data_IF_144823433780
#
_entry.id   IF_144823433780
#
_cell.length_a   1.000
_cell.length_b   1.000
_cell.length_c   1.000
_cell.angle_alpha   90.00
_cell.angle_beta   90.00
_cell.angle_gamma   90.00
#
_symmetry.space_group_name_H-M   'P 1'
#
loop_
_entity.id
_entity.type
_entity.pdbx_description
1 polymer ?
#
# COMPACT_ATOMS: atom_id res chain seq x y z
N UNK A 1 1.35 -28.25 -34.52
CA UNK A 1 0.65 -27.41 -33.28
C UNK A 1 1.38 -27.17 -32.16
N UNK A 2 1.30 -26.05 -32.09
CA UNK A 2 2.00 -26.03 -30.44
C UNK A 2 1.56 -26.06 -29.22
N UNK A 3 2.33 -26.09 -28.33
CA UNK A 3 1.70 -26.59 -26.82
C UNK A 3 1.73 -25.24 -25.98
N UNK A 4 0.95 -25.12 -25.19
CA UNK A 4 0.54 -24.51 -24.57
C UNK A 4 0.51 -25.52 -22.92
N UNK A 5 1.42 -25.30 -21.80
CA UNK A 5 1.60 -25.81 -20.81
C UNK A 5 0.97 -24.81 -19.92
N UNK A 6 -0.39 -25.38 -19.19
CA UNK A 6 -1.24 -24.03 -18.13
C UNK A 6 -0.92 -24.67 -16.68
N UNK A 7 -0.20 -23.85 -16.25
CA UNK A 7 -0.39 -23.99 -14.54
C UNK A 7 -1.64 -22.61 -13.49
N UNK A 8 -2.77 -23.08 -13.27
CA UNK A 8 -2.01 -24.01 -11.93
C UNK A 8 -2.69 -25.57 -12.64
N UNK A 9 -3.39 -25.68 -13.72
CA UNK A 9 -3.99 -26.98 -13.94
C UNK A 9 -2.96 -27.89 -14.09
N UNK A 10 -2.02 -27.74 -14.45
CA UNK A 10 -1.08 -28.30 -14.80
C UNK A 10 -1.60 -29.69 -15.94
N UNK A 11 -2.31 -28.89 -17.29
CA UNK A 11 -2.68 -29.52 -18.59
C UNK A 11 -1.72 -28.86 -19.29
N UNK A 12 -0.88 -29.68 -20.39
CA UNK A 12 -0.56 -29.29 -21.65
C UNK A 12 -1.86 -29.25 -22.69
N UNK A 13 -2.02 -28.26 -23.41
CA UNK A 13 -2.95 -28.04 -24.19
C UNK A 13 -2.37 -28.05 -25.91
N UNK A 14 -2.94 -28.32 -27.17
CA UNK A 14 -2.57 -27.91 -28.28
C UNK A 14 -3.44 -26.52 -28.75
N UNK A 15 -2.72 -25.83 -29.14
CA UNK A 15 -2.96 -24.47 -30.07
C UNK A 15 -2.77 -24.59 -31.33
N UNK A 16 -3.75 -23.84 -32.45
CA UNK A 16 -3.24 -23.62 -33.72
C UNK A 16 -3.08 -22.18 -33.79
N UNK A 17 -1.84 -21.59 -35.03
CA UNK A 17 -1.23 -20.46 -35.05
C UNK A 17 -2.39 -19.05 -35.24
N UNK A 18 -3.42 -19.79 -35.67
CA UNK A 18 -4.90 -19.03 -35.73
C UNK A 18 -5.80 -18.60 -34.51
N UNK A 19 -5.27 -19.31 -33.64
CA UNK A 19 -6.51 -18.69 -32.70
C UNK A 19 -5.43 -18.44 -31.28
N UNK A 20 -6.18 -17.23 -30.77
CA UNK A 20 -5.78 -16.60 -29.05
C UNK A 20 -5.67 -17.51 -28.06
N UNK A 21 -4.39 -17.41 -27.34
CA UNK A 21 -4.47 -18.35 -25.80
C UNK A 21 -5.86 -18.43 -25.32
N UNK A 22 -6.59 -17.49 -25.24
CA UNK A 22 -8.31 -17.62 -25.08
C UNK A 22 -9.15 -19.05 -25.40
N UNK A 23 -9.17 -18.75 -26.38
CA UNK A 23 -10.13 -19.72 -27.38
C UNK A 23 -9.43 -21.01 -27.23
N UNK A 24 -8.26 -21.20 -27.02
CA UNK A 24 -7.14 -22.55 -27.26
C UNK A 24 -7.58 -23.33 -25.75
N UNK A 25 -7.29 -22.51 -24.94
CA UNK A 25 -8.59 -22.82 -23.30
C UNK A 25 -9.27 -23.16 -22.88
N UNK A 26 -10.44 -22.34 -23.70
CA UNK A 26 -11.73 -22.79 -23.88
C UNK A 26 -12.27 -23.96 -24.72
N UNK A 27 -11.36 -24.03 -25.37
CA UNK A 27 -11.66 -25.53 -26.50
C UNK A 27 -11.17 -26.87 -25.65
N UNK A 28 -10.37 -26.76 -24.76
CA UNK A 28 -9.74 -27.30 -24.39
C UNK A 28 -10.06 -27.64 -23.12
N UNK A 29 -11.39 -27.30 -22.43
CA UNK A 29 -12.06 -27.18 -21.17
C UNK A 29 -11.54 -26.75 -20.07
N UNK A 30 -10.51 -25.66 -20.34
CA UNK A 30 -9.66 -25.12 -19.44
C UNK A 30 -10.68 -23.21 -19.10
N UNK A 31 -11.77 -23.44 -18.05
CA UNK A 31 -12.37 -22.11 -18.05
C UNK A 31 -11.40 -20.58 -17.78
N UNK A 32 -11.51 -19.60 -18.44
CA UNK A 32 -10.81 -18.58 -18.26
C UNK A 32 -10.85 -16.94 -18.27
N UNK A 33 -11.00 -16.63 -17.39
CA UNK A 33 -12.10 -15.43 -17.15
C UNK A 33 -12.12 -14.14 -18.28
N UNK A 34 -13.07 -13.42 -18.96
CA UNK A 34 -12.74 -12.95 -20.17
C UNK A 34 -14.55 -11.88 -20.07
N UNK A 35 -14.50 -11.23 -19.05
CA UNK A 35 -16.01 -10.49 -18.96
C UNK A 35 -16.49 -9.87 -20.28
N UNK A 36 -15.32 -8.59 -21.03
CA UNK A 36 -15.62 -8.21 -21.87
C UNK A 36 -15.88 -9.15 -23.31
N UNK A 37 -16.00 -10.75 -23.46
CA UNK A 37 -15.65 -11.67 -24.58
C UNK A 37 -15.17 -11.50 -25.22
N UNK A 38 -13.55 -10.88 -24.69
CA UNK A 38 -12.00 -11.28 -25.42
C UNK A 38 -11.49 -9.92 -26.63
N UNK A 39 -12.31 -8.63 -26.11
CA UNK A 39 -12.28 -7.60 -26.66
C UNK A 39 -11.04 -6.59 -26.03
N UNK A 40 -10.60 -7.15 -25.20
CA UNK A 40 -9.20 -6.35 -24.47
C UNK A 40 -9.63 -5.22 -23.49
N UNK A 41 -10.98 -5.42 -23.10
CA UNK A 41 -11.47 -3.98 -22.23
C UNK A 41 -11.11 -4.21 -20.68
N UNK A 42 -11.80 -5.72 -20.26
CA UNK A 42 -11.32 -5.71 -18.86
C UNK A 42 -10.12 -6.00 -17.81
N UNK A 43 -9.26 -6.90 -18.88
CA UNK A 43 -7.76 -7.24 -18.28
C UNK A 43 -8.60 -8.80 -17.64
N UNK A 44 -9.38 -9.27 -17.24
CA UNK A 44 -9.60 -10.75 -16.80
C UNK A 44 -9.36 -11.67 -17.52
N UNK A 45 -8.80 -11.60 -18.62
CA UNK A 45 -8.33 -12.53 -19.51
C UNK A 45 -7.08 -12.69 -19.21
N UNK A 46 -6.29 -12.36 -18.19
CA UNK A 46 -4.57 -11.95 -18.18
C UNK A 46 -3.82 -13.59 -17.75
N UNK A 47 -2.93 -13.34 -18.18
CA UNK A 47 -2.19 -14.74 -18.16
C UNK A 47 -0.55 -14.15 -17.90
N UNK A 48 0.05 -14.96 -17.33
CA UNK A 48 1.58 -14.68 -16.76
C UNK A 48 2.42 -15.54 -18.15
N UNK A 49 3.53 -15.44 -18.77
CA UNK A 49 4.03 -16.17 -19.69
C UNK A 49 5.43 -16.24 -18.25
N UNK A 50 5.35 -17.81 -18.51
CA UNK A 50 6.44 -18.35 -17.42
C UNK A 50 8.10 -18.02 -18.54
N UNK A 51 7.65 -19.06 -19.76
CA UNK A 51 8.95 -19.42 -20.70
C UNK A 51 8.07 -19.24 -22.15
N UNK A 52 8.89 -19.17 -23.05
CA UNK A 52 9.07 -19.23 -24.41
C UNK A 52 7.99 -17.77 -25.07
N UNK A 53 8.39 -16.75 -24.18
CA UNK A 53 7.72 -14.84 -24.76
C UNK A 53 8.08 -15.16 -26.30
N UNK A 54 8.91 -15.52 -26.86
CA UNK A 54 9.41 -15.29 -28.28
C UNK A 54 8.42 -16.02 -29.03
N UNK A 55 7.77 -16.98 -28.80
CA UNK A 55 7.10 -17.70 -29.54
C UNK A 55 5.25 -17.32 -29.60
N UNK A 56 5.59 -15.95 -28.85
CA UNK A 56 4.16 -14.84 -28.63
C UNK A 56 4.30 -13.94 -29.62
N UNK A 57 3.00 -13.71 -30.39
CA UNK A 57 2.89 -12.25 -30.70
C UNK A 57 3.04 -11.40 -30.46
N UNK A 58 3.29 -10.13 -31.17
CA UNK A 58 3.84 -8.96 -30.56
C UNK A 58 2.41 -8.47 -29.72
N UNK A 59 2.46 -7.34 -28.50
CA UNK A 59 1.01 -7.05 -28.50
C UNK A 59 0.57 -5.99 -29.36
N UNK A 60 -0.51 -6.42 -29.28
CA UNK A 60 -1.70 -6.19 -30.08
C UNK A 60 -1.58 -4.18 -29.40
N UNK A 61 -2.11 -3.23 -30.38
CA UNK A 61 -2.57 -1.79 -29.98
C UNK A 61 -3.50 -1.82 -28.55
N UNK A 62 -4.52 -2.38 -28.98
CA UNK A 62 -5.56 -2.97 -27.25
C UNK A 62 -4.87 -3.38 -26.31
N UNK A 63 -3.90 -4.63 -26.12
CA UNK A 63 -3.50 -4.86 -25.35
C UNK A 63 -2.05 -3.79 -24.84
N UNK A 64 -1.21 -3.21 -25.70
CA UNK A 64 -0.94 -1.60 -25.13
C UNK A 64 -1.07 -0.86 -24.55
N UNK A 65 -2.28 -0.28 -25.12
CA UNK A 65 -3.34 0.66 -24.40
C UNK A 65 -3.44 0.04 -22.58
N UNK A 66 -3.80 -1.36 -22.84
CA UNK A 66 -4.68 -1.43 -21.29
C UNK A 66 -3.34 -1.84 -20.56
N UNK A 67 -2.06 -2.41 -21.06
CA UNK A 67 -0.97 -3.42 -20.24
C UNK A 67 -0.36 -1.35 -19.90
N UNK A 68 -0.40 -0.52 -20.46
CA UNK A 68 -0.19 0.70 -20.12
C UNK A 68 -0.88 1.76 -19.11
N UNK A 69 -1.97 1.47 -19.15
CA UNK A 69 -2.96 1.94 -18.25
C UNK A 69 -3.06 1.49 -16.79
N UNK A 70 -2.43 -0.11 -16.94
CA UNK A 70 -2.89 -1.02 -15.61
C UNK A 70 -1.43 -1.36 -15.62
N UNK A 71 -0.24 -0.24 -15.97
CA UNK A 71 0.92 -1.01 -15.09
C UNK A 71 1.39 -1.92 -15.27
N UNK A 72 1.20 -3.40 -16.77
CA UNK A 72 1.25 -5.04 -16.56
C UNK A 72 2.87 -4.58 -16.64
N UNK A 73 3.35 -5.88 -15.63
CA UNK A 73 5.29 -6.65 -15.90
C UNK A 73 5.03 -7.12 -17.16
N UNK A 74 6.49 -7.08 -18.17
CA UNK A 74 6.72 -6.97 -19.20
C UNK A 74 6.25 -9.01 -19.74
N UNK A 75 5.87 -9.65 -18.84
CA UNK A 75 5.68 -11.10 -18.92
C UNK A 75 4.10 -10.68 -18.79
N UNK A 76 3.20 -10.00 -18.28
CA UNK A 76 1.63 -10.50 -18.12
C UNK A 76 1.32 -9.89 -19.72
N UNK A 77 0.63 -10.63 -19.80
CA UNK A 77 -0.06 -10.82 -21.25
C UNK A 77 -1.88 -11.05 -21.22
N UNK A 78 -2.65 -10.37 -22.28
CA UNK A 78 -3.93 -10.74 -22.32
C UNK A 78 -4.05 -11.73 -23.31
N UNK A 79 -4.52 -13.53 -22.71
CA UNK A 79 -5.12 -14.27 -22.98
C UNK A 79 -6.17 -14.21 -24.45
N UNK A 80 -6.82 -13.33 -24.73
CA UNK A 80 -7.31 -13.24 -25.33
C UNK A 80 -7.19 -11.91 -26.71
N UNK A 81 -5.63 -12.03 -26.57
CA UNK A 81 -5.27 -11.19 -27.51
C UNK A 81 -3.75 -11.56 -27.94
N UNK A 82 -3.23 -12.22 -27.56
CA UNK A 82 -2.08 -13.10 -27.71
C UNK A 82 -2.35 -14.65 -28.45
N UNK A 83 -1.53 -14.66 -29.60
CA UNK A 83 -1.58 -15.91 -30.56
C UNK A 83 -0.23 -16.38 -29.97
N UNK A 84 -0.01 -17.62 -30.32
CA UNK A 84 1.59 -18.74 -30.19
C UNK A 84 1.84 -19.17 -31.24
N UNK A 85 3.10 -19.68 -31.57
CA UNK A 85 3.54 -19.86 -32.84
C UNK A 85 4.56 -21.23 -32.64
N UNK A 86 4.84 -21.08 -30.89
CA UNK A 86 5.90 -22.53 -30.66
C UNK A 86 5.40 -22.42 -29.24
N UNK A 87 5.85 -23.72 -28.63
CA UNK A 87 5.78 -23.52 -27.18
C UNK A 87 5.84 -23.08 -25.51
N UNK A 88 4.63 -22.61 -25.33
CA UNK A 88 4.95 -21.61 -24.51
C UNK A 88 4.29 -22.45 -22.97
N UNK A 89 5.01 -21.93 -21.83
CA UNK A 89 4.38 -21.82 -20.55
C UNK A 89 3.54 -21.05 -19.78
N UNK A 90 2.23 -21.33 -19.48
CA UNK A 90 1.64 -19.43 -18.90
C UNK A 90 1.11 -20.23 -17.59
N UNK A 91 0.90 -19.00 -16.81
CA UNK A 91 -0.13 -19.41 -15.43
C UNK A 91 -1.06 -18.37 -15.83
N UNK A 92 -2.31 -18.81 -15.97
CA UNK A 92 -3.40 -18.32 -15.40
C UNK A 92 -3.74 -17.60 -14.16
N UNK A 93 -3.43 -16.02 -14.99
CA UNK A 93 -3.52 -15.32 -12.95
C UNK A 93 -5.14 -14.67 -12.46
N UNK A 94 -5.97 -15.22 -12.94
CA UNK A 94 -7.64 -14.79 -13.30
C UNK A 94 -8.23 -16.29 -13.06
N UNK A 95 -8.53 -16.75 -11.84
CA UNK A 95 -9.28 -18.33 -11.81
C UNK A 95 -10.89 -18.24 -11.12
N UNK A 96 -10.95 -17.55 -10.40
CA UNK A 96 -12.45 -17.12 -10.32
C UNK A 96 -12.96 -16.00 -9.86
N UNK A 97 -14.02 -15.91 -8.97
CA UNK A 97 -14.55 -14.47 -8.94
C UNK A 97 -13.83 -13.96 -7.59
N UNK A 98 -13.11 -14.44 -7.00
CA UNK A 98 -12.79 -13.79 -5.85
C UNK A 98 -11.30 -13.26 -6.50
N UNK A 99 -10.45 -13.54 -7.48
CA UNK A 99 -9.50 -13.18 -8.36
C UNK A 99 -9.80 -11.54 -9.11
N UNK A 100 -11.35 -11.75 -9.72
CA UNK A 100 -11.77 -10.44 -10.36
C UNK A 100 -11.70 -9.02 -9.20
N UNK A 101 -12.71 -9.78 -8.11
CA UNK A 101 -12.92 -8.68 -6.76
C UNK A 101 -11.92 -8.08 -6.61
N UNK A 102 -10.22 -8.87 -6.41
CA UNK A 102 -9.21 -8.37 -6.10
C UNK A 102 -8.42 -7.74 -7.14
N UNK A 103 -9.17 -8.00 -8.64
CA UNK A 103 -8.23 -7.40 -9.44
C UNK A 103 -8.99 -6.21 -9.86
N UNK A 104 -10.19 -6.04 -9.57
CA UNK A 104 -11.04 -4.72 -9.67
C UNK A 104 -10.56 -3.54 -8.88
N UNK A 105 -10.01 -3.98 -7.69
CA UNK A 105 -9.92 -3.09 -6.02
C UNK A 105 -8.14 -2.62 -6.57
N UNK A 106 -7.41 -3.60 -7.30
CA UNK A 106 -6.14 -2.72 -7.43
C UNK A 106 -6.36 -2.20 -8.68
N UNK A 107 -7.14 -2.13 -9.26
CA UNK A 107 -6.48 -1.54 -10.97
C UNK A 107 -7.75 -0.07 -10.44
N UNK A 108 -8.33 -0.10 -9.81
CA UNK A 108 -9.54 1.33 -8.97
C UNK A 108 -8.43 1.98 -8.32
N UNK A 109 -7.37 1.47 -7.97
CA UNK A 109 -6.38 2.48 -7.07
C UNK A 109 -5.05 3.01 -7.58
N UNK A 110 -4.77 2.30 -9.03
CA UNK A 110 -3.62 2.61 -10.16
C UNK A 110 -2.58 1.60 -9.41
N UNK A 111 -2.66 0.59 -8.56
CA UNK A 111 -1.58 0.08 -7.88
C UNK A 111 -1.07 -1.17 -8.11
N UNK A 112 -1.07 -1.25 -9.12
CA UNK A 112 -0.65 -2.22 -10.00
C UNK A 112 0.94 -2.24 -10.10
N UNK A 113 1.67 -3.03 -9.38
CA UNK A 113 3.12 -2.91 -9.86
C UNK A 113 4.44 -1.67 -9.82
N UNK A 114 4.24 -0.78 -8.87
CA UNK A 114 5.35 0.19 -8.89
C UNK A 114 5.60 0.20 -7.63
N UNK A 115 7.19 -0.31 -7.18
CA UNK A 115 7.75 -0.09 -5.50
C UNK A 115 7.24 1.43 -5.69
N UNK A 116 6.91 1.99 -4.91
CA UNK A 116 6.64 3.58 -4.47
C UNK A 116 7.21 4.00 -3.12
N UNK A 117 8.15 4.93 -3.14
CA UNK A 117 8.86 5.61 -2.17
C UNK A 117 8.32 6.54 -1.02
N UNK A 118 7.54 5.68 -0.09
CA UNK A 118 6.55 6.35 0.87
C UNK A 118 7.50 6.61 1.95
N UNK A 119 6.91 7.48 2.95
CA UNK A 119 7.47 7.75 4.36
C UNK A 119 6.26 6.92 5.77
N UNK A 120 6.72 5.80 6.12
CA UNK A 120 6.15 5.33 7.05
C UNK A 120 6.60 6.04 8.42
N UNK A 121 5.65 5.95 9.13
CA UNK A 121 5.34 6.42 10.48
C UNK A 121 4.96 5.94 11.68
N UNK A 122 5.43 5.26 12.59
CA UNK A 122 4.87 4.34 13.08
C UNK A 122 4.66 4.96 14.61
N UNK A 123 3.74 5.07 15.73
CA UNK A 123 3.99 6.06 16.62
C UNK A 123 3.24 4.38 17.85
N UNK A 124 3.39 4.23 18.83
CA UNK A 124 3.11 3.62 20.03
C UNK A 124 3.41 4.55 21.31
N UNK A 125 1.94 3.85 22.16
CA UNK A 125 2.19 4.43 23.48
C UNK A 125 3.00 3.57 24.17
N UNK A 126 3.88 4.27 25.06
CA UNK A 126 4.93 3.56 26.21
C UNK A 126 4.10 3.14 27.66
N UNK A 127 4.46 2.53 28.23
CA UNK A 127 3.65 2.40 29.22
C UNK A 127 2.35 1.43 29.19
N UNK A 128 1.84 1.27 28.59
CA UNK A 128 0.54 0.33 27.89
C UNK A 128 0.00 -0.54 28.62
N UNK A 129 1.00 -1.15 29.51
CA UNK A 129 1.49 -2.44 30.63
C UNK A 129 0.67 -1.73 32.18
N UNK A 130 0.63 -0.32 32.14
CA UNK A 130 -0.13 0.63 33.34
C UNK A 130 -1.32 0.86 33.09
N UNK A 131 -1.91 0.16 32.12
CA UNK A 131 -3.79 -0.08 31.50
C UNK A 131 -4.29 -0.58 32.43
N UNK A 132 -3.43 -1.96 32.92
CA UNK A 132 -4.00 -2.90 33.71
C UNK A 132 -3.95 -3.46 35.07
N UNK A 133 -3.98 -2.39 36.03
CA UNK A 133 -4.21 -1.92 37.34
C UNK A 133 -4.82 -1.40 38.11
N UNK A 134 -5.16 -0.18 37.25
CA UNK A 134 -5.97 1.09 37.98
C UNK A 134 -6.53 2.04 37.44
N UNK A 135 -7.65 1.68 36.45
CA UNK A 135 -8.69 2.52 36.13
C UNK A 135 -9.80 1.81 35.53
N UNK A 136 -11.01 1.89 36.11
CA UNK A 136 -12.10 1.37 35.54
C UNK A 136 -12.39 1.29 33.48
N UNK A 137 -12.07 0.55 33.09
CA UNK A 137 -12.30 0.01 31.56
C UNK A 137 -13.15 0.93 30.50
N UNK A 138 -14.23 1.83 31.02
CA UNK A 138 -14.34 2.71 30.62
C UNK A 138 -13.73 3.83 30.14
N UNK A 139 -12.26 4.75 30.94
CA UNK A 139 -11.53 5.38 31.07
C UNK A 139 -10.69 5.11 29.60
N UNK A 140 -10.14 3.91 29.88
CA UNK A 140 -9.56 3.54 28.95
C UNK A 140 -9.82 3.57 27.22
N UNK A 141 -11.22 3.29 27.03
CA UNK A 141 -11.84 3.60 25.96
C UNK A 141 -12.00 4.90 25.29
N UNK A 142 -11.85 6.11 26.72
CA UNK A 142 -12.43 7.30 26.51
C UNK A 142 -11.05 8.06 25.84
N UNK A 143 -10.08 7.46 27.29
CA UNK A 143 -8.45 7.82 26.45
C UNK A 143 -8.14 7.87 25.28
N UNK A 144 -8.10 6.35 24.92
CA UNK A 144 -7.70 5.79 23.78
C UNK A 144 -8.41 6.44 22.64
N UNK A 145 -9.99 6.86 22.37
CA UNK A 145 -10.65 7.30 22.01
C UNK A 145 -10.21 8.65 21.35
N UNK A 146 -9.97 9.80 22.54
CA UNK A 146 -9.04 10.96 22.12
C UNK A 146 -8.12 10.59 21.60
N UNK A 147 -7.03 9.87 21.71
CA UNK A 147 -6.00 9.82 21.70
C UNK A 147 -5.97 9.22 19.98
N UNK A 148 -6.33 8.36 19.43
CA UNK A 148 -6.74 8.21 18.10
C UNK A 148 -7.34 9.12 17.06
N UNK A 149 -8.51 9.68 17.97
CA UNK A 149 -8.92 10.69 17.28
C UNK A 149 -7.81 11.98 17.07
N UNK A 150 -7.13 12.29 17.90
CA UNK A 150 -6.54 13.57 17.42
C UNK A 150 -5.15 12.98 16.56
N UNK A 151 -4.47 11.79 16.75
CA UNK A 151 -3.54 11.67 15.79
C UNK A 151 -4.22 11.35 14.22
N UNK A 152 -5.52 10.79 14.29
CA UNK A 152 -6.11 10.46 12.60
C UNK A 152 -6.07 12.07 11.97
N UNK A 153 -6.69 13.23 12.94
CA UNK A 153 -6.78 14.41 12.78
C UNK A 153 -5.52 15.06 12.31
N UNK A 154 -4.30 14.84 12.83
CA UNK A 154 -3.16 15.54 12.77
C UNK A 154 -2.43 14.55 11.67
N UNK A 155 -2.28 13.13 11.29
CA UNK A 155 -1.84 12.44 10.20
C UNK A 155 -2.18 13.20 8.87
N UNK A 156 -3.96 13.13 9.08
CA UNK A 156 -4.57 13.58 7.59
C UNK A 156 -4.08 15.02 7.31
N UNK A 157 -4.20 15.77 8.26
CA UNK A 157 -3.80 17.43 7.83
C UNK A 157 -2.37 17.34 7.33
N UNK A 158 -1.70 16.79 7.73
CA UNK A 158 -0.85 16.57 6.92
C UNK A 158 -0.01 15.24 5.41
N UNK A 159 -1.69 15.11 5.36
CA UNK A 159 -1.79 14.34 4.23
C UNK A 159 -1.57 12.73 4.02
N UNK A 160 -1.10 12.08 5.66
CA UNK A 160 -1.29 10.96 5.21
C UNK A 160 -2.35 9.68 6.07
N UNK A 161 -2.25 8.90 5.46
CA UNK A 161 -3.63 8.03 5.97
C UNK A 161 -3.12 6.94 7.23
N UNK A 162 -4.18 6.51 7.49
CA UNK A 162 -3.72 5.01 8.77
C UNK A 162 -4.08 4.16 7.95
N UNK A 163 -3.33 3.24 7.39
CA UNK A 163 -4.42 1.97 7.31
C UNK A 163 -4.55 0.90 8.24
N UNK A 164 -3.67 0.81 9.33
CA UNK A 164 -3.97 -0.03 10.36
C UNK A 164 -3.88 0.35 12.06
N UNK A 165 -4.18 -0.14 12.44
CA UNK A 165 -3.99 0.17 14.02
C UNK A 165 -3.70 -1.12 15.04
N UNK A 166 -2.72 -1.45 15.56
CA UNK A 166 -2.60 -2.65 16.42
C UNK A 166 -2.02 -2.45 17.62
N UNK A 167 -3.35 -2.50 18.33
CA UNK A 167 -3.60 -2.25 19.84
C UNK A 167 -3.04 -0.70 19.98
N UNK A 168 -2.18 -0.50 20.81
CA UNK A 168 -2.04 1.17 20.90
C UNK A 168 -0.70 1.60 20.36
N UNK A 169 -0.38 0.74 18.75
CA UNK A 169 0.22 1.29 17.50
C UNK A 169 -0.43 1.83 16.87
N UNK A 170 0.05 2.96 16.35
CA UNK A 170 -0.54 3.54 14.87
C UNK A 170 0.67 3.68 13.91
N UNK A 171 0.30 3.14 12.75
CA UNK A 171 1.10 3.29 11.46
C UNK A 171 0.26 3.95 10.34
N UNK A 172 1.09 4.94 10.28
CA UNK A 172 0.55 5.59 9.25
C UNK A 172 1.56 6.16 7.60
N UNK A 173 0.75 6.75 7.00
CA UNK A 173 1.68 6.17 5.60
C UNK A 173 1.41 7.68 4.95
N UNK A 174 2.38 7.84 4.25
CA UNK A 174 2.72 9.34 3.54
C UNK A 174 3.22 9.61 2.25
N UNK A 175 2.81 9.42 1.41
CA UNK A 175 3.32 9.88 -0.27
C UNK A 175 2.64 9.32 -1.23
N UNK A 176 1.45 9.08 -0.97
CA UNK A 176 0.20 8.89 -1.85
C UNK A 176 0.00 9.99 -3.26
N UNK A 177 -0.12 10.95 -3.45
CA UNK A 177 0.27 11.97 -3.93
C UNK A 177 1.57 11.59 -4.87
N UNK A 178 1.49 11.96 -6.57
CA UNK A 178 1.99 12.24 -8.01
C UNK A 178 3.82 12.52 -6.98
N UNK A 179 4.15 13.29 -6.26
CA UNK A 179 5.09 13.84 -5.48
C UNK A 179 5.18 13.59 -4.35
N UNK A 180 5.93 12.20 -4.35
CA UNK A 180 6.66 11.46 -3.06
C UNK A 180 7.31 12.16 -2.62
N UNK A 181 8.16 13.33 -2.84
CA UNK A 181 9.39 13.58 -2.29
C UNK A 181 9.08 14.59 -1.23
N UNK A 182 8.31 14.81 -1.06
CA UNK A 182 7.11 15.73 0.53
C UNK A 182 7.04 14.69 1.53
N UNK A 183 6.29 13.05 1.00
CA UNK A 183 5.99 12.38 2.22
C UNK A 183 7.07 12.35 3.81
N UNK A 184 8.64 12.54 3.06
CA UNK A 184 9.37 12.28 4.37
C UNK A 184 8.96 13.44 5.04
N UNK A 185 9.16 14.51 4.69
CA UNK A 185 9.00 15.80 4.77
C UNK A 185 7.65 16.08 5.71
N UNK A 186 6.37 15.73 5.21
CA UNK A 186 5.23 15.73 6.25
C UNK A 186 4.80 14.70 7.04
N UNK A 187 5.67 13.23 6.92
CA UNK A 187 5.51 12.36 8.44
C UNK A 187 6.23 12.92 9.47
N UNK A 188 7.30 14.30 8.99
CA UNK A 188 8.29 14.63 9.73
C UNK A 188 7.58 15.82 11.29
N UNK A 189 7.03 16.33 10.31
CA UNK A 189 6.13 17.46 10.53
C UNK A 189 4.87 17.09 11.33
N UNK A 190 4.46 15.99 10.58
CA UNK A 190 3.64 15.19 11.44
C UNK A 190 3.99 14.48 12.81
N UNK A 191 4.87 14.30 12.86
CA UNK A 191 5.42 13.55 14.11
C UNK A 191 5.51 14.53 14.97
N UNK A 192 6.25 15.55 14.78
CA UNK A 192 6.40 16.50 15.89
C UNK A 192 5.00 17.47 15.86
N UNK A 193 4.31 17.46 15.71
CA UNK A 193 2.60 17.70 15.61
C UNK A 193 1.89 16.99 16.77
N UNK A 194 2.13 15.87 17.00
CA UNK A 194 1.68 14.60 17.53
C UNK A 194 2.21 14.83 18.45
N UNK A 195 3.61 14.67 18.94
CA UNK A 195 4.22 15.01 19.88
C UNK A 195 3.63 16.29 21.11
N UNK A 196 3.61 17.11 20.59
CA UNK A 196 2.54 18.83 21.35
C UNK A 196 1.11 18.21 20.77
N UNK A 197 0.60 17.43 20.64
CA UNK A 197 -1.02 17.35 20.44
C UNK A 197 -1.07 16.65 21.50
N UNK A 198 -0.33 15.33 21.99
CA UNK A 198 -0.08 14.37 23.22
C UNK A 198 0.30 15.19 24.22
N UNK A 199 1.55 16.20 24.41
CA UNK A 199 1.61 16.87 25.50
C UNK A 199 0.25 17.87 25.90
N UNK A 200 -0.66 18.45 24.97
CA UNK A 200 -1.61 19.03 24.91
C UNK A 200 -2.86 18.02 25.81
N UNK A 201 -2.52 16.69 25.34
CA UNK A 201 -3.57 15.76 25.87
C UNK A 201 -3.41 15.81 27.42
N UNK A 202 -2.01 15.55 27.77
CA UNK A 202 -1.80 15.15 28.82
C UNK A 202 -2.11 15.96 29.86
N UNK A 203 -1.90 17.37 29.29
CA UNK A 203 -2.55 18.40 30.42
C UNK A 203 -4.12 18.46 30.92
N UNK A 204 -4.88 17.62 29.93
CA UNK A 204 -6.28 17.67 30.30
C UNK A 204 -6.25 16.52 30.62
N UNK A 205 -5.73 15.33 30.73
CA UNK A 205 -5.55 13.95 31.39
C UNK A 205 -5.48 14.02 32.84
N UNK A 206 -4.12 15.20 32.78
CA UNK A 206 -3.98 15.91 34.35
C UNK A 206 -5.03 16.01 35.40
N UNK A 207 -5.96 16.98 34.33
CA UNK A 207 -6.98 17.91 35.55
C UNK A 207 -8.38 16.24 36.35
N UNK A 208 -8.04 15.65 35.03
CA UNK A 208 -8.85 13.94 35.47
C UNK A 208 -8.00 12.97 36.22
N UNK A 209 -6.86 13.56 36.88
CA UNK A 209 -6.52 12.74 37.33
C UNK A 209 -5.33 11.24 36.75
N UNK A 210 -5.30 11.22 35.37
CA UNK A 210 -5.03 10.33 34.49
C UNK A 210 -3.38 10.58 34.97
N UNK A 211 -2.70 9.39 34.24
CA UNK A 211 -1.52 8.95 33.93
C UNK A 211 -1.04 9.93 32.62
N UNK A 212 0.02 10.86 32.61
CA UNK A 212 0.29 10.91 31.46
C UNK A 212 0.54 9.69 30.21
N UNK A 213 0.17 10.46 29.27
CA UNK A 213 0.60 8.98 27.80
C UNK A 213 1.63 10.00 27.24
N UNK A 214 2.92 8.99 26.99
CA UNK A 214 4.33 8.54 26.60
C UNK A 214 4.56 8.16 25.15
N UNK A 215 4.57 8.21 24.22
CA UNK A 215 4.82 8.04 22.75
C UNK A 215 5.94 7.97 22.12
N UNK A 216 6.60 6.78 21.30
CA UNK A 216 7.60 6.34 20.92
C UNK A 216 7.44 7.03 19.52
N UNK A 217 7.67 7.60 18.46
CA UNK A 217 7.18 7.54 17.27
C UNK A 217 8.91 7.46 16.33
N UNK A 218 8.66 6.53 14.92
CA UNK A 218 9.46 5.89 14.47
C UNK A 218 9.19 6.60 12.91
N UNK A 219 10.02 7.21 12.12
CA UNK A 219 9.77 7.31 10.77
C UNK A 219 10.86 6.96 9.87
N UNK A 220 10.82 6.07 8.80
CA UNK A 220 11.25 5.56 7.29
C UNK A 220 10.86 5.53 6.22
N UNK A 221 11.74 6.44 5.44
CA UNK A 221 11.56 6.34 3.87
C UNK A 221 12.21 5.59 2.64
N UNK A 222 11.03 4.72 2.14
CA UNK A 222 12.11 4.00 1.69
C UNK A 222 10.73 3.09 0.23
N UNK A 223 11.20 2.31 -0.31
CA UNK A 223 9.84 1.39 -1.05
C UNK A 223 9.22 0.51 -0.38
N UNK A 224 8.12 0.50 -1.01
CA UNK A 224 6.88 -0.27 -0.83
C UNK A 224 5.94 -0.38 -1.39
N UNK A 225 5.55 -1.64 -1.47
CA UNK A 225 4.68 -2.25 -2.36
C UNK A 225 3.05 -1.29 -1.47
N UNK A 226 2.29 -1.13 -1.96
CA UNK A 226 0.88 -0.66 -1.59
C UNK A 226 -0.44 -1.11 -1.96
N UNK A 227 -1.04 -2.15 -0.88
CA UNK A 227 -2.34 -2.81 -1.48
C UNK A 227 -3.14 -2.22 -1.13
N UNK A 228 -5.09 -2.26 -1.12
CA UNK A 228 -5.92 -2.18 -0.65
C UNK A 228 -6.34 -3.61 -0.15
N UNK A 229 -6.05 -3.76 1.55
CA UNK A 229 -6.24 -5.13 1.90
C UNK A 229 -8.21 -5.29 1.99
N UNK A 230 -8.53 -4.19 2.12
CA UNK A 230 -10.07 -4.27 2.35
C UNK A 230 -10.90 -3.95 0.61
N UNK A 231 -11.37 -5.03 -0.21
CA UNK A 231 -11.83 -4.21 -1.44
C UNK A 231 -13.02 -3.45 -2.11
N UNK A 232 -13.81 -3.36 -0.48
CA UNK A 232 -14.72 -2.24 -0.41
C UNK A 232 -13.62 -0.83 -0.03
N UNK A 233 -12.74 -0.60 0.46
CA UNK A 233 -12.09 0.58 0.89
C UNK A 233 -10.43 0.63 -0.20
N UNK A 234 -10.85 0.71 -1.72
CA UNK A 234 -9.82 0.81 -2.28
C UNK A 234 -8.57 2.26 -1.72
N UNK A 235 -9.82 2.97 -1.50
CA UNK A 235 -8.90 4.19 -1.20
C UNK A 235 -7.87 4.11 0.08
N UNK A 236 -7.77 3.14 0.92
CA UNK A 236 -6.58 2.52 2.02
C UNK A 236 -5.90 1.99 1.44
N UNK A 237 -4.68 2.36 1.28
CA UNK A 237 -3.59 1.23 0.80
C UNK A 237 -2.79 1.06 2.11
N UNK A 238 -2.17 -0.37 2.00
CA UNK A 238 -1.60 -0.81 3.26
C UNK A 238 -0.30 -1.02 2.50
N UNK A 239 1.00 -0.84 3.38
CA UNK A 239 2.68 -0.90 3.04
C UNK A 239 2.81 -2.10 2.70
N UNK A 240 3.55 -3.07 2.63
CA UNK A 240 4.19 -4.23 2.40
C UNK A 240 5.72 -3.87 2.04
N UNK A 241 6.43 -4.61 2.38
CA UNK A 241 8.08 -4.89 2.14
C UNK A 241 8.49 -4.58 3.73
N UNK A 242 10.31 -4.75 3.03
CA UNK A 242 10.93 -4.33 4.73
C UNK A 242 10.58 -3.01 5.25
N UNK A 243 10.11 -1.93 4.65
CA UNK A 243 10.30 -1.05 5.15
C UNK A 243 9.51 -0.46 6.14
N UNK A 244 8.48 -1.94 6.50
CA UNK A 244 7.35 -1.72 7.92
C UNK A 244 8.25 -2.46 8.65
N UNK A 245 9.02 -3.71 8.50
CA UNK A 245 10.19 -4.11 9.80
C UNK A 245 11.19 -2.86 10.35
N UNK A 246 11.24 -2.26 9.41
CA UNK A 246 12.93 -0.71 9.64
C UNK A 246 11.97 -0.12 10.34
N UNK A 247 11.09 0.41 9.83
CA UNK A 247 10.28 1.27 10.78
C UNK A 247 10.06 1.27 12.36
N UNK A 248 9.44 0.14 12.40
CA UNK A 248 8.97 -0.55 13.23
C UNK A 248 10.22 -0.97 14.69
N UNK A 249 11.49 -0.87 13.81
CA UNK A 249 12.52 -1.44 14.57
C UNK A 249 12.95 0.07 15.28
N UNK A 250 12.94 1.30 14.22
CA UNK A 250 13.25 2.44 14.71
C UNK A 250 12.37 3.14 15.73
N UNK A 251 11.37 2.98 15.66
CA UNK A 251 10.40 3.74 16.59
C UNK A 251 10.82 2.79 18.25
N UNK A 252 11.06 1.26 18.56
CA UNK A 252 11.07 0.46 19.48
C UNK A 252 12.78 1.05 19.67
N UNK A 253 13.42 1.59 19.16
CA UNK A 253 14.78 2.15 19.56
C UNK A 253 14.63 3.05 20.08
N UNK A 254 13.65 4.47 20.29
CA UNK A 254 13.31 5.32 21.41
C UNK A 254 13.52 4.80 22.56
N UNK A 255 13.22 3.80 23.09
CA UNK A 255 13.37 3.44 24.59
C UNK A 255 14.65 3.18 24.71
N UNK A 256 15.65 2.77 24.23
CA UNK A 256 16.70 2.27 24.18
C UNK A 256 17.83 3.89 24.37
N UNK A 257 17.69 4.64 23.32
CA UNK A 257 18.25 5.78 22.88
C UNK A 257 17.39 6.82 23.91
N UNK A 258 16.20 6.53 25.15
CA UNK A 258 15.50 7.84 25.46
C UNK A 258 15.11 9.41 24.82
N UNK A 259 14.88 9.26 23.48
CA UNK A 259 14.14 9.99 23.01
C UNK A 259 12.73 9.63 22.22
N UNK A 260 11.84 10.48 21.76
CA UNK A 260 10.14 10.53 21.59
C UNK A 260 10.15 10.10 20.34
N UNK A 261 10.87 11.13 18.98
CA UNK A 261 10.98 10.51 17.52
C UNK A 261 12.53 10.40 16.81
N UNK A 262 12.68 9.28 16.58
CA UNK A 262 13.76 8.82 15.74
C UNK A 262 12.70 8.55 14.27
N UNK A 263 14.36 8.81 13.33
CA UNK A 263 13.91 8.99 11.79
C UNK A 263 14.88 8.11 11.24
N UNK A 264 15.04 7.54 9.84
CA UNK A 264 16.19 6.82 9.36
C UNK A 264 16.98 8.05 9.02
N UNK A 265 18.16 7.35 8.43
CA UNK A 265 19.00 8.19 7.45
C UNK A 265 18.38 8.77 6.18
N UNK A 266 17.84 7.46 5.50
CA UNK A 266 16.78 8.18 4.24
C UNK A 266 15.59 9.39 4.18
N UNK A 267 15.39 9.28 5.66
CA UNK A 267 14.29 10.40 6.13
C UNK A 267 15.01 11.77 6.39
N UNK A 268 16.53 11.47 7.17
CA UNK A 268 17.12 12.88 7.18
C UNK A 268 17.61 13.44 6.61
N UNK A 269 18.01 12.42 4.94
CA UNK A 269 18.31 13.16 3.91
C UNK A 269 17.48 13.85 3.14
N UNK A 270 16.19 13.83 3.21
CA UNK A 270 14.93 14.48 2.66
C UNK A 270 15.20 15.85 3.07
N UNK A 271 15.49 16.01 4.55
CA UNK A 271 15.13 17.13 5.65
C UNK A 271 15.99 17.73 6.51
N UNK A 272 17.48 17.67 5.84
CA UNK A 272 18.54 17.68 6.57
C UNK A 272 19.02 19.40 6.63
N UNK A 273 18.57 20.67 5.71
CA UNK A 273 18.15 21.79 5.59
C UNK A 273 17.27 22.18 6.68
N UNK A 274 16.23 21.57 7.00
CA UNK A 274 15.10 22.16 8.09
C UNK A 274 15.41 21.06 9.19
N UNK A 275 15.92 20.23 9.27
CA UNK A 275 15.93 19.25 10.58
C UNK A 275 16.83 19.83 11.74
N UNK A 276 16.02 19.94 12.91
CA UNK A 276 16.51 20.13 14.03
C UNK A 276 17.17 19.07 15.23
N UNK A 277 18.22 19.05 14.84
CA UNK A 277 18.77 17.42 16.07
C UNK A 277 18.92 17.30 17.28
N UNK A 278 18.56 16.59 18.23
CA UNK A 278 19.87 16.37 19.19
C UNK A 278 20.50 15.71 19.65
N UNK A 279 20.12 14.39 18.87
CA UNK A 279 21.23 13.52 18.88
C UNK A 279 21.69 12.50 17.12
N UNK A 280 22.41 12.03 17.10
CA UNK A 280 22.31 11.29 16.11
C UNK A 280 23.08 9.68 16.30
N UNK A 281 23.43 8.13 15.48
CA UNK A 281 24.14 7.54 16.19
C UNK A 281 23.93 6.10 15.35
N UNK A 282 24.55 5.19 15.07
CA UNK A 282 24.36 4.00 14.69
C UNK A 282 23.75 2.78 15.78
N UNK A 283 22.39 2.19 15.39
CA UNK A 283 21.62 1.56 16.13
C UNK A 283 21.90 -0.49 15.33
N UNK A 284 21.85 -1.27 15.71
CA UNK A 284 22.23 -2.80 15.88
C UNK A 284 20.40 -2.78 16.06
N UNK A 285 19.81 -2.55 14.74
CA UNK A 285 18.46 -3.30 14.86
C UNK A 285 17.97 -4.45 14.71
N UNK A 286 18.38 -5.42 14.96
CA UNK A 286 18.36 -7.05 14.52
C UNK A 286 20.03 -7.57 13.83
N UNK A 287 19.70 -7.48 12.48
CA UNK A 287 21.22 -8.21 11.57
C UNK A 287 21.39 -6.74 11.00
N UNK A 288 20.96 -5.97 11.11
CA UNK A 288 20.66 -4.49 9.95
C UNK A 288 21.48 -3.46 11.42
N UNK A 289 22.45 -2.60 10.80
CA UNK A 289 23.16 -1.54 10.92
C UNK A 289 22.12 -0.31 10.65
N UNK A 290 21.37 0.87 11.54
CA UNK A 290 20.94 1.62 10.82
C UNK A 290 21.08 2.76 11.77
N UNK A 291 21.87 3.99 11.05
CA UNK A 291 21.90 5.46 11.34
C UNK A 291 20.55 6.17 11.42
N UNK A 292 20.63 6.64 12.70
CA UNK A 292 19.11 6.88 13.11
C UNK A 292 19.79 8.61 13.70
N UNK A 293 18.24 9.05 13.38
CA UNK A 293 18.51 10.87 14.39
C UNK A 293 17.35 11.05 15.15
N UNK A 294 17.60 11.82 15.97
CA UNK A 294 16.18 12.16 16.75
C UNK A 294 16.31 13.96 16.52
N UNK A 295 14.91 13.81 16.02
CA UNK A 295 14.57 15.15 15.23
C UNK A 295 13.82 15.72 16.58
N UNK A 296 14.31 17.03 17.05
CA UNK A 296 13.04 18.11 17.99
C UNK A 296 12.76 19.22 17.65
N UNK A 297 13.02 19.44 16.35
CA UNK A 297 11.87 20.17 15.50
C UNK A 297 12.75 20.38 14.14
N UNK A 298 11.42 21.44 13.69
CA UNK A 298 12.15 21.32 12.02
C UNK A 298 11.96 23.26 11.86
N UNK A 299 12.88 23.81 10.69
CA UNK A 299 12.94 25.10 10.41
C UNK A 299 11.73 25.29 9.59
N UNK A 300 11.34 26.45 9.37
CA UNK A 300 10.06 26.45 8.23
C UNK A 300 8.74 26.51 8.67
N UNK A 301 7.97 26.03 7.43
CA UNK A 301 6.47 25.93 7.25
C UNK A 301 6.15 24.79 6.81
N UNK A 302 5.08 23.42 7.44
CA UNK A 302 4.83 22.44 6.39
C UNK A 302 4.47 22.68 4.82
N UNK A 303 5.01 21.72 3.91
CA UNK A 303 4.28 21.82 3.13
C UNK A 303 3.03 21.70 2.79
N UNK A 304 1.97 22.37 1.87
CA UNK A 304 0.83 22.20 1.73
C UNK A 304 0.19 21.18 1.25
N UNK A 305 -0.86 20.51 1.93
CA UNK A 305 -1.49 19.11 1.14
C UNK A 305 -2.19 19.78 0.28
N UNK A 306 -1.76 18.73 -1.34
CA UNK A 306 -2.60 18.82 -2.12
C UNK A 306 -3.78 18.88 -1.62
N UNK A 307 -5.02 19.14 -1.72
CA UNK A 307 -6.59 18.77 -1.96
C UNK A 307 -6.68 17.50 -3.09
N UNK A 308 -6.56 16.17 -2.07
CA UNK A 308 -7.17 14.98 -2.71
C UNK A 308 -8.56 15.77 -4.01
N UNK A 309 -8.52 16.30 -5.30
CA UNK A 309 -9.80 16.66 -5.99
C UNK A 309 -10.29 15.12 -5.59
N UNK A 310 -11.64 14.68 -4.84
CA UNK A 310 -12.22 13.39 -4.89
C UNK A 310 -11.96 12.76 -6.39
N UNK A 311 -10.80 12.24 -6.67
CA UNK A 311 -10.70 11.21 -7.34
C UNK A 311 -12.00 10.28 -7.43
N UNK A 312 -13.34 10.37 -7.18
CA UNK A 312 -14.11 10.17 -7.97
C UNK A 312 -13.93 10.31 -9.46
N UNK A 313 -13.16 9.92 -10.15
CA UNK A 313 -13.27 9.40 -11.55
C UNK A 313 -14.24 8.81 -11.44
N UNK A 314 -15.67 9.12 -11.61
CA UNK A 314 -16.52 7.86 -11.51
C UNK A 314 -16.25 6.63 -12.47
N UNK A 315 -15.93 5.28 -11.44
CA UNK A 315 -16.06 4.20 -12.39
C UNK A 315 -16.62 4.42 -13.78
N UNK A 316 -16.39 3.86 -14.92
CA UNK A 316 -17.27 4.55 -15.92
C UNK A 316 -17.96 3.69 -16.05
N UNK A 317 -19.56 4.73 -15.86
CA UNK A 317 -20.83 4.30 -15.49
C UNK A 317 -20.73 2.88 -16.65
N UNK A 318 -20.61 3.06 -17.64
CA UNK A 318 -20.42 1.73 -18.79
C UNK A 318 -20.43 0.52 -18.42
N UNK A 319 -20.17 -0.09 -17.39
CA UNK A 319 -19.68 -1.39 -16.52
C UNK A 319 -20.82 -1.67 -15.94
N UNK A 320 -21.28 -0.56 -14.60
CA UNK A 320 -22.19 -0.84 -13.27
C UNK A 320 -24.12 -0.90 -14.34
N UNK A 321 -23.89 -0.52 -15.57
CA UNK A 321 -25.02 -0.36 -16.15
C UNK A 321 -25.12 -2.00 -17.05
N UNK A 322 -24.18 -2.59 -17.21
CA UNK A 322 -24.13 -3.69 -17.58
C UNK A 322 -24.24 -4.94 -16.45
N UNK A 323 -24.04 -4.96 -15.13
CA UNK A 323 -24.39 -5.75 -14.54
C UNK A 323 -25.59 -5.39 -14.15
N UNK A 324 -26.37 -4.28 -13.91
CA UNK A 324 -27.90 -4.67 -13.71
C UNK A 324 -28.75 -5.26 -14.98
N UNK A 325 -27.83 -5.42 -16.00
CA UNK A 325 -28.93 -6.39 -17.00
C UNK A 325 -28.49 -7.73 -16.94
N UNK A 326 -27.53 -8.29 -16.41
CA UNK A 326 -27.08 -9.68 -15.69
C UNK A 326 -27.61 -9.68 -14.64
N UNK A 327 -28.23 -8.79 -13.73
CA UNK A 327 -29.09 -9.20 -12.32
C UNK A 327 -30.37 -9.62 -12.54
N UNK A 328 -31.37 -9.41 -13.14
CA UNK A 328 -32.10 -9.29 -14.61
C UNK A 328 -33.06 -9.99 -15.44
N UNK A 329 -31.93 -11.32 -15.41
CA UNK A 329 -32.37 -12.51 -16.45
C UNK A 329 -31.44 -13.62 -15.39
#
# INVERSE_FOLDING_TARGET
MSKISCLPDKRSIEINKSDTVLEALLANGIEHTHVCGGNAYCSTCRIMILDGVQNCSPPTSAERALAKKLDFPVHVRLACQTKVTGDVSIRRMVIDNEDIDILEGQLATGTVNSDRNVALLVATIRGANNFDEVNFHYDIVYIMSRYFHRVQKVVGQYGGTIPNVMGVRVMAVFGFEKNSSLAAERAVWAGLELLKTIAELNVFLKKLSYNPLNVSIGIHYGAAVLIPIDPSKPNVLTPLGDIVNSVGRIEAANKEVGSDLLVSESVYNQIKDKAIINRNGNLNLGKIEFKVYEITGMQGSPPKVAKVEDSTAPVPKRFMSFLQKFLSK
#
